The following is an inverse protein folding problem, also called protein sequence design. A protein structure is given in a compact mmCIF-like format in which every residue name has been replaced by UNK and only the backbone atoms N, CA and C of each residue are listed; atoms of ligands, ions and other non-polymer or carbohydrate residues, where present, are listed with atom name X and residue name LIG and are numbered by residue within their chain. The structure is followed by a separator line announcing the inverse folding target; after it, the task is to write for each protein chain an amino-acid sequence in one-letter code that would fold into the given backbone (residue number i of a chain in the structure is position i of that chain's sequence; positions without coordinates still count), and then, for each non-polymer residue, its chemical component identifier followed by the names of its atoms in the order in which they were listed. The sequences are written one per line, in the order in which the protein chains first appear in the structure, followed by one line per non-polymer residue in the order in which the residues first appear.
data_IF_211597037739
#
_entry.id   IF_211597037739
#
_cell.length_a   1.000
_cell.length_b   1.000
_cell.length_c   1.000
_cell.angle_alpha   90.00
_cell.angle_beta   90.00
_cell.angle_gamma   90.00
#
_symmetry.space_group_name_H-M   'P 1'
#
loop_
_entity.id
_entity.type
_entity.pdbx_description
1 polymer ?
#
# COMPACT_ATOMS: atom_id res chain seq x y z
N UNK A 1 -9.13 51.34 -14.52
CA UNK A 1 -9.74 52.31 -15.08
C UNK A 1 -10.48 51.25 -16.54
N UNK A 2 -10.24 49.88 -16.91
CA UNK A 2 -11.17 48.97 -17.45
C UNK A 2 -12.66 48.57 -17.24
N UNK A 3 -12.79 48.03 -15.76
CA UNK A 3 -13.82 48.06 -15.27
C UNK A 3 -15.00 49.18 -15.22
N UNK A 4 -13.88 50.29 -15.02
CA UNK A 4 -15.06 51.27 -15.17
C UNK A 4 -15.70 51.79 -16.79
N UNK A 5 -14.76 51.57 -17.13
CA UNK A 5 -15.02 51.41 -18.59
C UNK A 5 -16.43 50.51 -19.45
N UNK A 6 -16.04 49.21 -18.91
CA UNK A 6 -16.80 48.32 -18.96
C UNK A 6 -18.07 48.15 -18.80
N UNK A 7 -18.43 48.60 -17.30
CA UNK A 7 -19.63 48.36 -16.88
C UNK A 7 -19.97 49.68 -16.00
N UNK A 8 -19.77 50.73 -16.51
CA UNK A 8 -20.54 52.35 -16.70
C UNK A 8 -20.31 52.57 -15.11
N UNK A 9 -19.77 52.32 -14.47
CA UNK A 9 -19.13 52.77 -12.76
C UNK A 9 -18.31 53.62 -12.57
N UNK A 10 -18.62 54.33 -11.69
CA UNK A 10 -17.35 55.53 -11.05
C UNK A 10 -16.18 54.49 -10.23
N UNK A 11 -15.21 55.66 -10.13
CA UNK A 11 -13.88 54.82 -9.54
C UNK A 11 -14.40 54.03 -8.10
N UNK A 12 -14.88 55.45 -7.06
CA UNK A 12 -15.36 55.24 -6.12
C UNK A 12 -15.78 53.78 -5.97
N UNK A 13 -17.04 53.43 -6.74
CA UNK A 13 -17.73 52.23 -6.66
C UNK A 13 -17.25 50.84 -7.14
N UNK A 14 -15.59 51.11 -7.84
CA UNK A 14 -14.96 49.82 -8.49
C UNK A 14 -14.13 49.38 -7.15
N UNK A 15 -13.51 50.69 -6.13
CA UNK A 15 -12.48 49.89 -5.18
C UNK A 15 -13.62 49.61 -4.05
N UNK A 16 -14.69 50.04 -4.24
CA UNK A 16 -15.92 49.67 -3.03
C UNK A 16 -15.91 48.18 -3.32
N UNK A 17 -16.60 47.96 -4.55
CA UNK A 17 -16.64 45.97 -4.74
C UNK A 17 -15.60 45.54 -5.25
N UNK A 18 -14.28 46.27 -5.52
CA UNK A 18 -12.94 45.12 -4.97
C UNK A 18 -12.70 45.15 -3.62
N UNK A 19 -13.29 46.18 -3.06
CA UNK A 19 -12.75 45.86 -1.23
C UNK A 19 -13.59 44.24 -0.98
N UNK A 20 -15.11 44.50 -1.34
CA UNK A 20 -16.28 43.36 -0.81
C UNK A 20 -15.27 42.20 -1.44
N UNK A 21 -14.89 42.17 -2.62
CA UNK A 21 -14.00 40.68 -3.30
C UNK A 21 -13.02 40.54 -2.80
N UNK A 22 -12.50 41.02 -1.70
CA UNK A 22 -11.02 40.88 -0.89
C UNK A 22 -10.79 39.60 -0.68
N UNK A 23 -11.93 38.96 -0.29
CA UNK A 23 -11.36 37.79 0.64
C UNK A 23 -11.47 36.29 -0.86
N UNK A 24 -11.66 37.05 -2.42
CA UNK A 24 -11.66 36.34 -3.27
C UNK A 24 -10.63 36.48 -4.58
N UNK A 25 -10.27 37.62 -4.35
CA UNK A 25 -8.99 38.13 -5.43
C UNK A 25 -7.56 38.81 -4.30
N UNK A 26 -6.84 38.60 -5.09
CA UNK A 26 -5.10 38.92 -4.98
C UNK A 26 -4.92 40.38 -6.28
N UNK A 27 -4.14 41.21 -5.33
CA UNK A 27 -3.38 42.34 -6.31
C UNK A 27 -2.69 41.71 -7.21
N UNK A 28 -2.52 41.68 -8.23
CA UNK A 28 -1.18 40.94 -9.31
C UNK A 28 0.18 42.12 -8.70
N UNK A 29 -0.21 43.75 -8.65
CA UNK A 29 0.10 44.90 -9.26
C UNK A 29 -0.42 45.60 -10.74
N UNK A 30 0.45 46.66 -11.09
CA UNK A 30 -0.83 47.39 -11.82
C UNK A 30 -1.92 47.67 -11.93
N UNK A 31 -2.63 47.83 -10.67
CA UNK A 31 -4.12 47.82 -11.08
C UNK A 31 -4.93 46.58 -11.29
N UNK A 32 -4.04 44.97 -11.31
CA UNK A 32 -4.59 44.56 -11.46
C UNK A 32 -4.98 43.27 -10.75
N UNK A 33 -6.08 42.56 -11.02
CA UNK A 33 -6.21 41.36 -9.58
C UNK A 33 -6.83 40.26 -10.74
N UNK A 34 -6.68 39.32 -9.41
CA UNK A 34 -7.01 37.44 -10.32
C UNK A 34 -7.57 36.86 -8.86
N UNK A 35 -8.72 35.74 -9.06
CA UNK A 35 -9.19 35.00 -8.08
C UNK A 35 -8.49 34.24 -7.20
N UNK A 36 -8.64 33.94 -5.90
CA UNK A 36 -7.60 33.77 -5.34
C UNK A 36 -7.77 32.11 -5.48
N UNK A 37 -9.51 31.57 -5.53
CA UNK A 37 -9.96 30.38 -6.56
C UNK A 37 -9.14 29.82 -7.91
N UNK A 38 -8.32 30.43 -8.15
CA UNK A 38 -7.20 29.97 -9.01
C UNK A 38 -5.94 29.21 -8.60
N UNK A 39 -5.34 30.19 -7.34
CA UNK A 39 -4.26 30.11 -6.91
C UNK A 39 -4.84 28.67 -5.34
N UNK A 40 -5.99 28.37 -5.16
CA UNK A 40 -6.78 27.56 -4.64
C UNK A 40 -6.76 26.67 -5.00
N UNK A 41 -6.79 26.22 -6.51
CA UNK A 41 -7.23 25.14 -6.86
C UNK A 41 -6.28 24.53 -7.66
N UNK A 42 -5.09 25.19 -7.83
CA UNK A 42 -3.94 24.79 -7.82
C UNK A 42 -3.06 24.24 -7.05
N UNK A 43 -3.26 24.92 -5.86
CA UNK A 43 -2.73 24.22 -4.05
C UNK A 43 -3.39 22.84 -3.72
N UNK A 44 -5.12 22.73 -3.99
CA UNK A 44 -5.76 21.58 -3.94
C UNK A 44 -4.79 20.49 -4.59
N UNK A 45 -4.87 20.57 -5.68
CA UNK A 45 -4.59 19.85 -6.88
C UNK A 45 -3.01 19.37 -6.66
N UNK A 46 -2.19 20.28 -6.20
CA UNK A 46 -0.91 19.61 -6.15
C UNK A 46 -0.24 19.46 -4.73
N UNK A 47 -1.16 19.65 -3.26
CA UNK A 47 -1.38 18.87 -2.54
C UNK A 47 -2.43 17.26 -2.74
N UNK A 48 -3.41 17.38 -3.10
CA UNK A 48 -4.32 15.97 -3.70
C UNK A 48 -2.54 15.07 -4.02
N UNK A 49 -1.90 15.75 -5.40
CA UNK A 49 -1.19 14.92 -6.05
C UNK A 49 0.14 14.28 -5.21
N UNK A 50 0.51 15.18 -4.32
CA UNK A 50 1.69 14.88 -3.18
C UNK A 50 0.72 13.74 -1.97
N UNK A 51 -0.11 13.90 -1.87
CA UNK A 51 -0.81 12.86 -0.82
C UNK A 51 -1.08 11.25 -1.76
N UNK A 52 -1.48 11.81 -2.73
CA UNK A 52 -1.42 10.23 -3.71
C UNK A 52 -0.12 9.32 -3.64
N UNK A 53 1.18 10.59 -4.13
CA UNK A 53 2.59 10.21 -4.27
C UNK A 53 3.03 10.01 -2.93
N UNK A 54 2.49 9.93 -1.60
CA UNK A 54 2.54 9.42 -0.48
C UNK A 54 2.02 8.08 -0.01
N UNK A 55 0.93 7.75 -0.36
CA UNK A 55 0.04 6.81 -0.31
C UNK A 55 0.45 5.94 -1.27
N UNK A 56 1.00 5.91 -2.51
CA UNK A 56 1.61 5.26 -3.55
C UNK A 56 3.12 4.80 -3.43
N UNK A 57 3.95 5.58 -2.12
CA UNK A 57 5.16 5.50 -2.35
C UNK A 57 6.12 5.88 -3.77
N UNK A 58 5.66 6.50 -4.19
CA UNK A 58 6.34 6.64 -5.88
C UNK A 58 7.56 7.34 -5.84
N UNK A 59 8.75 7.83 -4.62
CA UNK A 59 9.90 7.95 -4.56
C UNK A 59 10.61 6.93 -4.97
N UNK A 60 10.15 5.26 -4.76
CA UNK A 60 10.77 4.35 -5.45
C UNK A 60 10.82 3.96 -7.01
N UNK A 61 9.39 4.77 -7.38
CA UNK A 61 9.43 4.88 -8.84
C UNK A 61 9.79 6.11 -9.93
N UNK A 62 9.88 7.22 -9.41
CA UNK A 62 10.07 8.38 -9.84
C UNK A 62 11.18 9.43 -8.63
N UNK A 63 12.71 8.93 -8.44
CA UNK A 63 13.49 9.67 -7.74
C UNK A 63 13.70 11.20 -7.84
N UNK A 64 13.38 11.55 -8.96
CA UNK A 64 13.56 12.72 -9.54
C UNK A 64 12.38 13.60 -9.00
N UNK A 65 12.10 14.35 -8.14
CA UNK A 65 10.89 15.06 -7.80
C UNK A 65 11.92 16.89 -8.35
N UNK A 66 11.60 17.47 -8.81
CA UNK A 66 11.50 18.83 -9.45
C UNK A 66 10.45 19.79 -8.78
N UNK A 67 10.00 20.93 -8.95
CA UNK A 67 9.00 21.84 -9.12
C UNK A 67 7.92 21.02 -10.65
N UNK A 68 8.58 21.29 -11.48
CA UNK A 68 8.33 21.02 -12.67
C UNK A 68 7.29 19.46 -12.19
N UNK A 69 7.91 18.33 -11.78
CA UNK A 69 8.06 16.88 -11.41
C UNK A 69 6.35 16.43 -11.97
N UNK A 70 5.19 17.03 -11.32
CA UNK A 70 4.01 16.35 -11.70
C UNK A 70 3.98 17.13 -13.25
N UNK A 71 4.23 18.27 -13.67
CA UNK A 71 3.93 18.90 -14.40
C UNK A 71 4.37 17.89 -16.02
N UNK A 72 5.25 17.74 -15.52
CA UNK A 72 6.02 16.49 -17.16
C UNK A 72 5.40 15.24 -16.65
N UNK A 73 5.08 15.01 -15.53
CA UNK A 73 4.30 13.41 -15.18
C UNK A 73 2.52 13.18 -16.03
N UNK A 74 2.47 14.59 -15.94
CA UNK A 74 0.80 14.20 -16.50
C UNK A 74 1.29 14.95 -18.27
N UNK A 75 2.05 15.71 -18.74
CA UNK A 75 2.60 15.02 -19.92
C UNK A 75 3.02 13.98 -20.82
N UNK A 76 3.75 13.67 -19.87
CA UNK A 76 4.16 12.24 -20.44
C UNK A 76 3.01 10.95 -20.13
N UNK A 77 2.20 11.04 -19.62
CA UNK A 77 0.65 10.18 -18.87
C UNK A 77 -0.04 10.88 -20.92
N UNK A 78 -0.10 12.12 -20.91
CA UNK A 78 -0.57 12.16 -21.97
C UNK A 78 -0.39 11.58 -23.35
N UNK A 79 1.35 11.64 -23.65
CA UNK A 79 1.89 10.82 -24.46
C UNK A 79 2.25 9.41 -24.34
N UNK A 80 1.84 8.83 -23.36
CA UNK A 80 1.85 7.31 -23.49
C UNK A 80 3.03 6.50 -23.36
N UNK A 81 4.06 7.55 -23.59
CA UNK A 81 5.82 7.30 -23.90
C UNK A 81 6.21 6.19 -22.47
N UNK A 82 5.20 6.14 -21.09
CA UNK A 82 5.50 5.34 -20.03
C UNK A 82 4.41 5.13 -19.32
N UNK A 83 4.35 3.17 -19.26
CA UNK A 83 3.39 2.68 -18.42
C UNK A 83 4.19 2.42 -17.12
N UNK A 84 3.33 2.49 -15.88
CA UNK A 84 3.85 1.90 -14.86
C UNK A 84 2.33 0.64 -14.84
N UNK A 85 2.86 -0.03 -14.25
CA UNK A 85 1.81 -1.47 -14.60
C UNK A 85 1.97 -1.91 -12.97
N UNK A 86 0.82 -1.74 -12.29
CA UNK A 86 0.68 -2.28 -11.03
C UNK A 86 -0.03 -3.79 -11.04
N UNK A 87 0.40 -4.51 -9.69
CA UNK A 87 -0.50 -6.09 -10.34
C UNK A 87 -1.99 -5.55 -10.74
N UNK A 88 -2.34 -7.17 -11.00
CA UNK A 88 -3.52 -6.81 -11.18
C UNK A 88 -5.05 -6.48 -10.04
N UNK A 89 -5.60 -5.48 -9.56
CA UNK A 89 -6.46 -5.72 -8.84
C UNK A 89 -7.43 -7.39 -8.71
N UNK A 90 -7.72 -7.19 -7.51
CA UNK A 90 -8.82 -8.23 -7.15
C UNK A 90 -10.08 -8.48 -8.34
N UNK A 91 -10.12 -9.16 -8.86
CA UNK A 91 -11.56 -9.49 -9.65
C UNK A 91 -12.85 -8.67 -9.24
N UNK A 92 -12.98 -9.03 -8.12
CA UNK A 92 -13.90 -8.63 -7.22
C UNK A 92 -14.37 -7.25 -6.41
N UNK A 93 -13.97 -6.44 -7.28
CA UNK A 93 -14.57 -5.37 -6.40
C UNK A 93 -15.93 -5.69 -6.01
N UNK A 94 -15.80 -6.28 -5.20
CA UNK A 94 -17.57 -6.26 -4.38
C UNK A 94 -18.30 -4.73 -3.75
N UNK A 95 -19.44 -4.60 -4.23
CA UNK A 95 -19.45 -3.41 -3.40
C UNK A 95 -19.73 -3.36 -1.38
N UNK A 96 -19.14 -4.52 -1.11
CA UNK A 96 -19.32 -4.60 -0.07
C UNK A 96 -18.15 -4.29 0.59
N UNK A 97 -16.94 -4.37 -0.76
CA UNK A 97 -15.81 -3.86 -0.33
C UNK A 97 -15.41 -2.37 0.20
N UNK A 98 -15.76 -2.06 -0.23
CA UNK A 98 -15.99 -0.66 -0.58
C UNK A 98 -16.64 -0.10 0.54
N UNK A 99 -17.79 -0.55 1.57
CA UNK A 99 -18.52 -0.05 2.59
C UNK A 99 -17.59 -0.85 3.75
N UNK A 100 -17.04 -2.16 3.44
CA UNK A 100 -16.33 -2.68 4.83
C UNK A 100 -15.09 -1.55 4.96
N UNK A 101 -14.25 -0.83 3.64
CA UNK A 101 -13.09 -0.03 3.99
C UNK A 101 -13.76 0.85 4.87
N UNK A 102 -14.65 2.07 3.95
CA UNK A 102 -15.28 2.70 4.93
C UNK A 102 -15.72 2.83 6.46
N UNK A 103 -16.09 1.63 6.52
CA UNK A 103 -16.67 1.20 8.50
C UNK A 103 -15.39 1.07 8.79
N UNK A 104 -14.42 0.30 8.53
CA UNK A 104 -13.17 -0.15 9.21
C UNK A 104 -12.62 0.65 9.38
N UNK A 105 -12.00 1.94 8.30
CA UNK A 105 -11.39 3.37 8.54
C UNK A 105 -11.91 3.96 9.81
N UNK A 106 -13.70 4.12 10.09
CA UNK A 106 -14.13 5.02 11.24
C UNK A 106 -13.59 3.69 12.69
N UNK A 107 -14.09 2.70 12.04
CA UNK A 107 -13.57 1.51 13.79
C UNK A 107 -11.92 2.09 13.93
N UNK A 108 -11.39 1.89 13.11
CA UNK A 108 -9.38 2.22 13.60
C UNK A 108 -9.46 3.64 14.12
N UNK A 109 -10.00 4.50 13.56
CA UNK A 109 -9.80 5.98 14.18
C UNK A 109 -10.26 5.65 15.43
N UNK A 110 -11.64 5.38 16.07
CA UNK A 110 -12.48 5.47 16.83
C UNK A 110 -11.82 4.24 17.91
N UNK A 111 -11.32 3.42 17.58
CA UNK A 111 -10.57 2.33 18.58
C UNK A 111 -11.51 1.30 18.65
N UNK A 112 -12.72 0.86 17.92
CA UNK A 112 -13.81 0.48 18.21
C UNK A 112 -13.84 -0.45 18.09
N UNK A 113 -14.10 -2.18 18.81
CA UNK A 113 -14.12 -3.25 18.86
C UNK A 113 -14.52 -3.81 17.30
N UNK A 114 -14.24 -4.79 16.88
CA UNK A 114 -15.21 -5.12 15.15
C UNK A 114 -15.34 -6.81 15.37
N UNK A 115 -16.92 -7.21 15.27
CA UNK A 115 -17.05 -8.49 15.20
C UNK A 115 -17.35 -8.67 13.66
N UNK A 116 -16.04 -9.93 13.38
CA UNK A 116 -16.76 -10.49 11.96
C UNK A 116 -16.54 -11.89 11.30
N UNK A 117 -16.99 -12.16 10.68
CA UNK A 117 -16.97 -13.76 10.04
C UNK A 117 -16.33 -13.31 9.10
N UNK A 118 -15.43 -14.32 9.38
CA UNK A 118 -13.88 -14.88 8.77
C UNK A 118 -13.65 -16.43 8.32
N UNK A 119 -13.72 -16.75 7.53
CA UNK A 119 -13.08 -18.63 7.44
C UNK A 119 -14.00 -19.27 8.02
N UNK A 120 -15.44 -19.27 7.76
CA UNK A 120 -16.61 -20.06 9.03
C UNK A 120 -16.56 -19.71 10.21
N UNK A 121 -16.20 -18.95 10.96
CA UNK A 121 -15.97 -18.74 12.33
C UNK A 121 -16.64 -16.66 12.33
N UNK A 122 -16.82 -16.85 13.87
CA UNK A 122 -17.32 -15.52 13.79
C UNK A 122 -15.94 -15.11 15.35
N UNK A 123 -15.64 -14.11 14.71
CA UNK A 123 -14.25 -13.36 15.78
C UNK A 123 -14.51 -12.04 16.06
N UNK A 124 -13.83 -12.00 17.00
CA UNK A 124 -13.72 -10.44 17.75
C UNK A 124 -12.24 -9.92 17.36
N UNK A 125 -12.12 -8.86 16.95
CA UNK A 125 -10.91 -8.05 16.47
C UNK A 125 -10.52 -6.72 16.74
N UNK A 126 -9.50 -6.50 17.14
CA UNK A 126 -8.97 -4.93 17.42
C UNK A 126 -8.69 -4.34 16.20
N UNK A 127 -9.14 -3.91 15.34
CA UNK A 127 -8.53 -3.13 14.23
C UNK A 127 -7.00 -1.96 14.86
N UNK A 128 -6.44 -2.43 13.60
CA UNK A 128 -4.97 -1.14 13.99
C UNK A 128 -5.55 -0.66 12.37
N UNK A 129 -4.72 -1.18 11.15
CA UNK A 129 -4.44 -0.79 9.75
C UNK A 129 -5.26 -1.42 8.95
N UNK A 130 -6.00 -0.52 8.17
CA UNK A 130 -5.80 -1.10 6.19
C UNK A 130 -4.41 -1.43 6.09
N UNK A 131 -4.30 -2.27 4.95
CA UNK A 131 -3.36 -2.41 3.94
C UNK A 131 -3.23 -3.00 2.55
N UNK A 132 -2.93 -2.10 1.68
CA UNK A 132 -3.10 -2.96 0.28
C UNK A 132 -1.64 -3.67 -0.34
N UNK A 133 -1.85 -4.69 -0.80
CA UNK A 133 -0.38 -5.67 -1.00
C UNK A 133 -1.03 -5.95 -2.45
N UNK A 134 -0.16 -6.10 -3.60
CA UNK A 134 -0.55 -6.76 -4.88
C UNK A 134 -1.75 -6.51 -4.92
N UNK A 135 -2.43 -5.58 -4.80
CA UNK A 135 -3.97 -5.37 -5.12
C UNK A 135 -4.55 -6.08 -4.30
N UNK A 136 -4.56 -6.78 -2.88
CA UNK A 136 -5.24 -7.23 -1.52
C UNK A 136 -5.59 -6.41 -0.99
N UNK A 137 -6.68 -6.13 -0.57
CA UNK A 137 -6.75 -5.07 1.10
C UNK A 137 -7.01 -6.42 1.60
N UNK A 138 -6.20 -5.73 3.05
CA UNK A 138 -6.36 -6.61 4.39
C UNK A 138 -6.46 -5.63 5.65
N UNK A 139 -7.08 -5.95 6.40
CA UNK A 139 -7.04 -5.69 7.97
C UNK A 139 -6.21 -6.56 8.95
N UNK A 140 -5.13 -5.50 9.55
CA UNK A 140 -4.46 -5.76 10.17
C UNK A 140 -5.23 -5.89 11.66
N UNK A 141 -5.10 -6.50 12.35
CA UNK A 141 -5.63 -6.41 13.75
C UNK A 141 -5.20 -7.56 14.71
N UNK A 142 -5.49 -7.60 16.30
CA UNK A 142 -5.39 -7.71 17.29
C UNK A 142 -6.55 -9.08 16.99
N UNK A 143 -6.78 -10.67 17.25
CA UNK A 143 -7.36 -11.44 17.63
C UNK A 143 -6.66 -12.06 19.26
N UNK A 144 -7.49 -12.03 20.60
CA UNK A 144 -6.92 -12.61 21.75
C UNK A 144 -5.38 -12.21 21.63
N UNK A 145 -5.29 -11.19 21.42
CA UNK A 145 -3.85 -10.02 21.80
C UNK A 145 -2.69 -10.45 20.72
N UNK A 146 -3.09 -11.34 19.89
CA UNK A 146 -2.06 -11.91 18.90
C UNK A 146 -2.41 -10.95 17.75
N UNK A 147 -1.48 -10.24 17.16
CA UNK A 147 -1.28 -9.62 15.18
C UNK A 147 -1.92 -10.55 14.57
N UNK A 148 -2.43 -10.45 14.03
CA UNK A 148 -3.04 -11.05 12.61
C UNK A 148 -3.75 -10.11 11.09
N UNK A 149 -3.77 -10.89 10.34
CA UNK A 149 -4.07 -10.30 8.80
C UNK A 149 -5.20 -10.77 8.38
N UNK A 150 -5.99 -10.27 8.08
CA UNK A 150 -7.41 -10.66 7.51
C UNK A 150 -8.01 -10.02 5.88
N UNK A 151 -7.79 -10.85 5.14
CA UNK A 151 -8.46 -10.85 4.01
C UNK A 151 -9.51 -9.90 3.69
N UNK A 152 -9.31 -8.84 3.33
CA UNK A 152 -11.05 -8.23 3.41
C UNK A 152 -12.24 -9.01 1.92
N UNK A 153 -11.96 -9.26 1.02
CA UNK A 153 -12.45 -10.06 0.54
C UNK A 153 -12.79 -11.83 1.10
N UNK A 154 -12.25 -12.23 2.02
CA UNK A 154 -12.83 -13.02 2.51
C UNK A 154 -13.85 -12.71 3.87
N UNK A 155 -14.02 -11.91 4.19
CA UNK A 155 -14.76 -11.36 5.41
C UNK A 155 -16.01 -11.86 4.91
N UNK A 156 -17.48 -12.48 5.08
CA UNK A 156 -18.46 -12.35 4.81
C UNK A 156 -19.30 -11.20 5.48
N UNK A 157 -19.28 -10.93 6.95
CA UNK A 157 -19.82 -9.56 7.48
C UNK A 157 -18.93 -9.32 8.16
N UNK A 158 -19.26 -7.61 8.78
CA UNK A 158 -18.58 -6.68 9.65
C UNK A 158 -19.90 -6.02 10.80
N UNK A 159 -19.67 -6.06 11.84
CA UNK A 159 -20.45 -5.43 12.68
C UNK A 159 -19.09 -4.70 13.53
N UNK A 160 -19.14 -3.10 14.05
CA UNK A 160 -18.75 -2.67 14.70
C UNK A 160 -19.79 -2.75 16.28
N UNK A 161 -18.96 -2.71 16.71
CA UNK A 161 -19.23 -2.97 18.41
C UNK A 161 -19.26 -1.18 18.85
N UNK A 162 -20.17 -1.03 20.06
CA UNK A 162 -19.52 0.39 20.76
C UNK A 162 -18.80 0.04 21.36
N UNK A 163 -18.10 -0.93 22.04
CA UNK A 163 -16.84 -0.88 22.89
C UNK A 163 -15.80 -1.04 21.96
N UNK A 164 -14.93 0.02 22.76
CA UNK A 164 -13.16 0.72 22.55
C UNK A 164 -12.22 -0.26 23.27
N UNK A 165 -11.59 -0.34 22.61
CA UNK A 165 -9.96 -0.80 22.82
C UNK A 165 -8.96 -0.45 23.03
N UNK A 166 -8.01 -0.13 24.04
CA UNK A 166 -6.91 0.64 24.15
C UNK A 166 -5.60 -0.05 22.92
N UNK A 167 -4.90 0.56 22.05
CA UNK A 167 -4.15 0.78 21.12
C UNK A 167 -3.04 0.11 22.29
N UNK A 168 -2.03 -1.13 22.02
CA UNK A 168 -0.66 -1.07 22.04
C UNK A 168 0.06 -0.16 21.08
N UNK A 169 1.17 0.43 21.56
CA UNK A 169 2.37 0.92 20.98
C UNK A 169 2.81 0.12 20.43
N UNK A 170 3.47 -1.32 21.37
CA UNK A 170 4.19 -2.61 20.44
C UNK A 170 4.01 -2.82 19.26
N UNK A 171 2.28 -3.04 19.34
CA UNK A 171 1.47 -3.86 17.85
C UNK A 171 1.82 -2.21 17.11
N UNK A 172 1.37 -1.51 17.43
CA UNK A 172 1.86 -0.06 16.28
C UNK A 172 2.90 -0.04 15.88
N UNK A 173 4.09 0.17 16.38
CA UNK A 173 5.67 0.12 16.14
C UNK A 173 5.72 -1.17 15.39
N UNK A 174 4.94 -2.73 15.35
CA UNK A 174 5.35 -3.74 14.55
C UNK A 174 4.68 -3.00 13.43
N UNK A 175 3.61 -3.07 13.17
CA UNK A 175 2.66 -2.54 12.03
C UNK A 175 3.70 -1.67 11.64
N UNK A 176 4.24 -0.56 11.86
CA UNK A 176 4.61 0.11 10.80
C UNK A 176 5.85 -0.06 10.87
N UNK A 177 6.75 -1.09 11.45
CA UNK A 177 8.18 -1.23 10.68
C UNK A 177 7.60 -2.84 9.11
N UNK A 178 6.81 -2.85 9.29
CA UNK A 178 6.44 -4.29 8.57
C UNK A 178 5.39 -3.41 7.33
N UNK A 179 6.15 -4.03 6.29
CA UNK A 179 5.59 -3.73 4.49
C UNK A 179 5.00 -4.98 4.46
N UNK A 180 4.77 -6.44 4.91
CA UNK A 180 4.19 -6.77 4.77
C UNK A 180 3.09 -7.13 5.57
N UNK A 181 1.89 -8.01 4.72
CA UNK A 181 0.13 -8.07 5.42
C UNK A 181 0.39 -9.49 6.48
N UNK A 182 1.79 -10.21 6.26
CA UNK A 182 2.19 -11.34 7.03
C UNK A 182 2.69 -10.70 8.38
N UNK A 183 2.10 -9.82 9.21
CA UNK A 183 2.50 -9.20 10.40
C UNK A 183 2.20 -10.30 11.33
N UNK A 184 3.14 -10.84 11.96
CA UNK A 184 3.67 -11.63 13.39
C UNK A 184 4.41 -11.93 14.33
N UNK A 185 3.93 -11.43 15.56
CA UNK A 185 5.28 -11.68 16.47
C UNK A 185 6.19 -12.52 16.54
N UNK A 186 5.77 -13.88 16.43
CA UNK A 186 5.96 -14.76 15.87
C UNK A 186 7.03 -14.70 14.09
N UNK A 187 8.06 -14.90 14.25
CA UNK A 187 8.84 -15.25 13.16
C UNK A 187 9.86 -16.24 12.92
N UNK A 188 9.96 -17.07 11.75
CA UNK A 188 11.11 -18.05 11.41
C UNK A 188 11.97 -17.67 10.58
N UNK A 189 13.56 -17.82 10.91
CA UNK A 189 14.23 -17.80 9.79
C UNK A 189 14.76 -18.63 8.70
N UNK A 190 14.99 -18.09 7.72
CA UNK A 190 14.26 -19.26 6.63
C UNK A 190 15.98 -18.89 5.70
N UNK A 191 16.94 -20.19 5.51
CA UNK A 191 18.18 -19.82 4.48
C UNK A 191 18.11 -20.79 3.32
N UNK A 192 18.29 -19.55 2.40
CA UNK A 192 18.07 -19.88 0.76
C UNK A 192 19.58 -20.10 0.03
N UNK A 193 20.04 -21.24 -0.37
CA UNK A 193 20.99 -21.35 -1.66
C UNK A 193 20.19 -21.02 -2.93
N UNK A 194 20.55 -19.99 -3.87
CA UNK A 194 19.97 -19.46 -5.19
C UNK A 194 21.35 -19.61 -5.72
N UNK A 195 21.21 -20.17 -7.00
CA UNK A 195 21.89 -20.54 -7.97
C UNK A 195 22.16 -19.51 -8.71
N UNK A 196 23.84 -19.16 -9.22
CA UNK A 196 24.17 -18.04 -10.29
C UNK A 196 22.96 -17.43 -11.12
N UNK A 197 22.53 -18.45 -12.04
CA UNK A 197 21.47 -17.82 -13.47
C UNK A 197 20.67 -17.27 -13.16
N UNK A 198 20.31 -17.04 -11.35
CA UNK A 198 18.78 -16.25 -11.18
C UNK A 198 19.40 -15.15 -9.94
N UNK A 199 20.92 -15.82 -9.53
CA UNK A 199 21.07 -14.78 -8.50
C UNK A 199 20.78 -13.02 -8.62
N UNK A 200 21.12 -12.60 -9.80
CA UNK A 200 20.82 -11.16 -10.09
C UNK A 200 19.60 -10.78 -9.86
N UNK A 201 18.21 -11.46 -10.01
CA UNK A 201 16.97 -11.12 -10.02
C UNK A 201 16.77 -10.43 -8.42
N UNK A 202 17.26 -11.31 -7.36
CA UNK A 202 17.54 -11.24 -6.16
C UNK A 202 18.42 -10.45 -5.80
N UNK A 203 19.54 -10.08 -6.09
CA UNK A 203 20.39 -9.08 -5.75
C UNK A 203 20.32 -7.40 -6.18
N UNK A 204 18.93 -7.72 -7.48
CA UNK A 204 18.57 -6.28 -8.17
C UNK A 204 17.31 -5.65 -7.49
N UNK A 205 16.81 -6.56 -6.25
CA UNK A 205 15.80 -5.77 -5.39
C UNK A 205 15.12 -7.05 -4.52
N UNK A 206 14.71 -6.68 -3.32
CA UNK A 206 13.78 -7.74 -2.33
C UNK A 206 13.06 -8.37 -2.91
N UNK A 207 13.15 -9.54 -3.20
CA UNK A 207 12.14 -10.84 -3.49
C UNK A 207 11.51 -11.52 -2.25
N UNK A 208 12.34 -11.61 -1.23
CA UNK A 208 11.47 -12.56 0.00
C UNK A 208 11.68 -11.12 1.03
N UNK A 209 10.52 -11.40 1.87
CA UNK A 209 10.43 -10.94 3.17
C UNK A 209 12.22 -10.37 4.16
N UNK A 210 12.19 -9.41 4.20
CA UNK A 210 13.40 -9.27 5.04
C UNK A 210 14.89 -9.38 4.61
N UNK A 211 14.46 -9.69 3.09
CA UNK A 211 15.99 -10.19 2.93
C UNK A 211 17.41 -10.13 3.25
N UNK A 212 18.37 -10.61 3.51
CA UNK A 212 19.80 -10.50 3.25
C UNK A 212 20.74 -11.39 2.90
N UNK A 213 21.65 -10.63 2.30
CA UNK A 213 22.93 -11.23 1.86
C UNK A 213 23.84 -11.88 2.47
N UNK A 214 23.59 -13.21 2.86
CA UNK A 214 24.92 -13.92 3.84
C UNK A 214 25.99 -13.55 2.96
N UNK A 215 26.20 -14.53 1.86
CA UNK A 215 27.25 -14.95 1.28
C UNK A 215 26.94 -15.31 -0.74
N UNK A 216 28.65 -14.91 -1.01
CA UNK A 216 28.40 -15.18 -2.42
C UNK A 216 29.27 -16.39 -2.77
N UNK A 217 29.30 -17.07 -3.65
CA UNK A 217 29.36 -18.07 -3.75
C UNK A 217 29.98 -18.14 -5.11
N UNK A 218 30.62 -18.97 -5.98
CA UNK A 218 31.00 -19.22 -7.48
C UNK A 218 29.87 -19.51 -8.31
N UNK A 219 28.87 -20.31 -7.05
CA UNK A 219 27.66 -21.16 -8.24
C UNK A 219 26.70 -20.45 -7.97
N UNK A 220 26.72 -18.98 -6.98
CA UNK A 220 25.31 -18.56 -6.55
C UNK A 220 25.27 -17.69 -5.57
N UNK A 221 24.45 -17.62 -4.23
CA UNK A 221 24.35 -16.72 -3.45
C UNK A 221 23.89 -17.45 -2.43
N UNK A 222 23.89 -17.20 -0.67
CA UNK A 222 22.82 -17.43 0.40
C UNK A 222 22.91 -16.14 0.59
N UNK A 223 21.21 -16.63 0.99
CA UNK A 223 20.37 -15.60 1.55
C UNK A 223 19.64 -15.57 2.62
N UNK A 224 19.32 -14.81 3.95
CA UNK A 224 18.32 -15.25 4.77
C UNK A 224 17.19 -14.53 4.16
N UNK A 225 16.09 -15.02 4.95
CA UNK A 225 14.58 -14.23 5.74
C UNK A 225 14.17 -14.63 6.19
N UNK A 226 13.66 -13.89 6.63
CA UNK A 226 12.03 -14.04 7.89
C UNK A 226 10.42 -14.23 7.33
N UNK A 227 9.97 -15.17 7.54
CA UNK A 227 8.54 -15.56 7.13
C UNK A 227 7.41 -15.37 8.61
N UNK A 228 6.82 -14.89 8.81
CA UNK A 228 5.58 -15.02 9.50
C UNK A 228 5.09 -16.90 9.18
N UNK A 229 4.67 -16.81 8.33
CA UNK A 229 4.26 -17.91 7.81
C UNK A 229 4.57 -19.20 6.45
N UNK A 230 4.91 -20.27 6.99
CA UNK A 230 4.72 -20.80 5.59
C UNK A 230 4.18 -20.78 4.02
N UNK A 231 3.23 -20.21 4.37
CA UNK A 231 2.12 -20.05 3.38
C UNK A 231 2.59 -18.34 2.27
N UNK A 232 3.47 -17.51 3.56
CA UNK A 232 3.78 -16.43 2.46
C UNK A 232 5.00 -17.30 1.66
N UNK A 233 5.83 -17.93 2.67
CA UNK A 233 7.60 -17.88 2.02
C UNK A 233 7.08 -19.30 0.91
N UNK A 234 6.55 -20.64 1.49
CA UNK A 234 7.12 -21.64 0.48
C UNK A 234 6.40 -21.39 -1.16
N UNK A 235 5.25 -19.99 -1.72
CA UNK A 235 4.71 -19.99 -2.83
C UNK A 235 5.97 -19.27 -3.72
N UNK A 236 6.70 -18.43 -3.04
CA UNK A 236 7.85 -17.58 -3.39
C UNK A 236 8.97 -18.76 -3.96
N UNK A 237 9.31 -19.68 -3.08
CA UNK A 237 10.17 -20.81 -3.13
C UNK A 237 10.22 -21.53 -4.47
N UNK A 238 8.81 -22.11 -4.82
CA UNK A 238 8.01 -22.89 -5.69
C UNK A 238 8.41 -22.27 -6.85
N UNK A 239 7.85 -20.93 -6.92
CA UNK A 239 8.00 -19.70 -8.21
C UNK A 239 9.49 -19.89 -8.80
N UNK A 240 10.47 -20.32 -7.95
CA UNK A 240 12.13 -20.21 -8.82
C UNK A 240 12.41 -21.47 -8.37
N UNK A 241 11.70 -22.91 -8.38
CA UNK A 241 12.46 -23.94 -8.33
C UNK A 241 13.31 -24.57 -9.68
N UNK A 242 13.74 -25.14 -10.13
CA UNK A 242 14.63 -25.74 -9.34
C UNK A 242 15.92 -24.82 -8.71
N UNK A 243 16.29 -23.92 -9.36
CA UNK A 243 17.31 -22.93 -8.86
C UNK A 243 17.57 -22.32 -7.49
N UNK A 244 16.42 -22.49 -6.83
CA UNK A 244 16.38 -22.71 -5.59
C UNK A 244 16.37 -23.49 -4.19
N UNK A 245 17.42 -23.33 -2.97
CA UNK A 245 17.49 -24.56 -2.47
C UNK A 245 17.22 -23.79 -1.11
N UNK A 246 16.56 -24.85 0.25
CA UNK A 246 16.34 -24.51 0.95
C UNK A 246 17.26 -25.45 2.29
N UNK A 247 18.14 -24.45 2.51
CA UNK A 247 19.04 -24.78 3.48
C UNK A 247 18.25 -24.90 5.16
N UNK A 248 17.85 -23.76 5.30
CA UNK A 248 17.09 -24.01 6.35
C UNK A 248 15.94 -23.25 6.61
N UNK A 249 14.88 -23.78 6.79
CA UNK A 249 15.10 -25.21 8.41
C UNK A 249 14.53 -26.27 7.57
N UNK A 250 15.20 -27.05 7.84
CA UNK A 250 14.75 -28.38 7.36
C UNK A 250 13.45 -28.86 7.38
N UNK A 251 12.35 -28.47 8.14
CA UNK A 251 11.24 -29.29 8.41
C UNK A 251 10.17 -28.30 7.21
N UNK A 252 10.74 -27.06 6.43
CA UNK A 252 10.32 -26.27 5.55
C UNK A 252 10.36 -27.16 4.53
N UNK A 253 12.22 -27.77 4.00
CA UNK A 253 12.29 -28.23 2.85
C UNK A 253 11.62 -29.94 2.65
N UNK A 254 11.21 -30.45 4.00
CA UNK A 254 10.32 -31.52 4.07
C UNK A 254 9.00 -30.91 3.54
N UNK A 255 8.70 -30.07 4.02
CA UNK A 255 7.36 -29.60 3.53
C UNK A 255 7.10 -29.16 2.14
N UNK A 256 8.22 -28.78 1.65
CA UNK A 256 8.43 -28.83 0.00
C UNK A 256 8.04 -29.60 -0.76
N UNK A 257 9.01 -30.73 -0.09
CA UNK A 257 9.21 -31.91 -0.78
C UNK A 257 7.94 -32.91 -0.95
N UNK A 258 7.23 -32.77 0.15
CA UNK A 258 5.65 -33.63 0.21
C UNK A 258 4.77 -32.90 -0.72
N UNK A 259 5.20 -31.12 -0.93
CA UNK A 259 4.13 -31.47 -1.73
C UNK A 259 4.39 -31.21 -3.09
N UNK A 260 5.86 -31.52 -3.73
CA UNK A 260 5.92 -31.61 -4.85
C UNK A 260 5.72 -33.02 -5.18
N UNK A 261 6.27 -33.89 -3.56
CA UNK A 261 5.85 -35.85 -4.25
C UNK A 261 4.08 -35.99 -4.26
N UNK A 262 3.25 -35.01 -3.69
CA UNK A 262 1.95 -35.62 -3.98
C UNK A 262 1.85 -34.65 -5.22
N UNK A 263 1.89 -33.79 -5.98
CA UNK A 263 1.61 -32.98 -7.18
C UNK A 263 2.43 -34.72 -8.00
N UNK A 264 3.36 -34.64 -8.12
CA UNK A 264 4.19 -36.00 -9.18
C UNK A 264 3.02 -37.31 -9.01
N UNK A 265 2.55 -37.49 -8.10
CA UNK A 265 2.05 -39.00 -7.29
C UNK A 265 0.27 -38.88 -8.17
N UNK A 266 -0.23 -37.48 -8.27
CA UNK A 266 -1.21 -37.66 -8.57
C UNK A 266 -1.31 -37.38 -10.31
N UNK A 267 -0.63 -36.77 -11.04
CA UNK A 267 -0.26 -37.08 -12.69
C UNK A 267 -0.80 -38.70 -12.97
N UNK A 268 0.38 -39.26 -12.13
CA UNK A 268 0.52 -40.76 -12.23
C UNK A 268 -0.97 -41.88 -12.38
N UNK A 269 -2.05 -40.98 -11.95
CA UNK A 269 -3.11 -41.43 -11.45
C UNK A 269 -4.50 -41.12 -12.53
N UNK A 270 -4.02 -39.91 -13.84
CA UNK A 270 -4.57 -39.93 -15.16
C UNK A 270 -4.46 -40.53 -16.41
#
# INVERSE_FOLDING_TARGET
HNLMKKYNITERTAYRDLNMLSPFIEACGDGKYRLISARAGNQSKESLHKSLARLLDTDAIFPERDEGFWQKLENRATEKHIRVQFHNPEHTIRDDLRKYLDVLEKAIRNSNICQIAYAGKTRIVHPYKLTNQRSIWYLLATEENKLKSFSLAKIKWLDIKKEKFAKSEEIQSLISESCDPWVSDKTFDVVLFIHSNIAHYFLRRDLLPYQQLLHRHDNGITLSCKAAHKNQIIPLILYWLPNVEIIEPVWLKEAVLTMLGKYLTAENVS
#
